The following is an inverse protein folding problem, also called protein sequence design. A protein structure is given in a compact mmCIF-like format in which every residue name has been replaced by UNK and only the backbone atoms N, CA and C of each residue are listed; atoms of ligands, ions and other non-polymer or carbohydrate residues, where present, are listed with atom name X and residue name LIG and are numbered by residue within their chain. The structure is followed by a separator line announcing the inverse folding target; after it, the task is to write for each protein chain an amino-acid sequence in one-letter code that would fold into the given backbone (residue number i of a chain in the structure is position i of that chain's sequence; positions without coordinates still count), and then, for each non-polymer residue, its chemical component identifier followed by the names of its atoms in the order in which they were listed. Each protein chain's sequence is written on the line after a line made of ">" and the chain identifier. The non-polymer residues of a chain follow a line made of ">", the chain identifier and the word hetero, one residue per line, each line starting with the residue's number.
data_IF_900969580426
#
_entry.id   IF_900969580426
#
_cell.length_a   1.000
_cell.length_b   1.000
_cell.length_c   1.000
_cell.angle_alpha   90.00
_cell.angle_beta   90.00
_cell.angle_gamma   90.00
#
_symmetry.space_group_name_H-M   'P 1'
#
loop_
_entity.id
_entity.type
_entity.pdbx_description
1 polymer ?
#
# COMPACT_ATOMS: atom_id res chain seq x y z
N UNK A 1 -17.02 0.40 15.04
CA UNK A 1 -14.90 0.76 14.73
C UNK A 1 -15.32 -0.03 13.08
N UNK A 2 -14.87 1.06 12.18
CA UNK A 2 -14.66 0.87 10.80
C UNK A 2 -13.50 0.08 10.04
N UNK A 3 -13.97 -0.55 8.91
CA UNK A 3 -12.80 -1.23 8.63
C UNK A 3 -11.30 -0.17 8.22
N UNK A 4 -11.63 0.45 7.77
CA UNK A 4 -10.54 1.64 7.92
C UNK A 4 -9.77 2.07 9.56
N UNK A 5 -10.67 2.38 10.53
CA UNK A 5 -10.24 2.63 11.49
C UNK A 5 -9.56 1.15 11.67
N UNK A 6 -9.90 -0.02 12.00
CA UNK A 6 -9.34 -1.45 11.84
C UNK A 6 -8.22 -1.42 11.63
N UNK A 7 -8.13 -1.13 10.18
CA UNK A 7 -6.78 -1.33 9.10
C UNK A 7 -5.49 -0.37 9.71
N UNK A 8 -6.22 0.83 10.54
CA UNK A 8 -5.06 2.10 10.21
C UNK A 8 -4.26 1.26 12.17
N UNK A 9 -5.21 0.93 13.16
CA UNK A 9 -4.66 0.29 14.24
C UNK A 9 -3.63 -0.88 14.08
N UNK A 10 -4.34 -1.49 13.22
CA UNK A 10 -2.96 -2.72 12.52
C UNK A 10 -1.80 -2.67 12.15
N UNK A 11 -1.98 -1.60 10.75
CA UNK A 11 -0.84 -1.41 10.03
C UNK A 11 0.45 -1.13 10.64
N UNK A 12 0.52 0.04 11.93
CA UNK A 12 2.06 -0.07 12.13
C UNK A 12 2.22 -1.75 12.97
N UNK A 13 1.76 -2.60 13.25
CA UNK A 13 2.04 -3.97 14.18
C UNK A 13 2.54 -4.50 12.82
N UNK A 14 1.58 -4.74 11.30
CA UNK A 14 2.05 -5.49 9.89
C UNK A 14 3.45 -5.06 9.71
N UNK A 15 3.74 -3.43 9.39
CA UNK A 15 5.13 -3.47 8.72
C UNK A 15 5.91 -3.71 9.75
N UNK A 16 6.23 -3.67 11.35
CA UNK A 16 7.19 -4.15 12.30
C UNK A 16 7.16 -5.40 12.59
N UNK A 17 5.99 -6.53 12.35
CA UNK A 17 5.94 -7.76 12.39
C UNK A 17 6.85 -8.61 11.40
N UNK A 18 6.31 -8.33 10.18
CA UNK A 18 6.59 -8.94 8.67
C UNK A 18 8.23 -8.69 8.68
N UNK A 19 8.95 -9.88 8.21
CA UNK A 19 10.69 -9.81 7.94
C UNK A 19 10.72 -9.10 6.60
N UNK A 20 9.86 -8.69 5.96
CA UNK A 20 10.07 -7.92 4.71
C UNK A 20 10.09 -6.57 4.97
N UNK A 21 10.63 -6.10 3.87
CA UNK A 21 10.36 -4.46 3.74
C UNK A 21 8.90 -3.80 3.17
N UNK A 22 8.41 -3.55 3.98
CA UNK A 22 6.75 -3.50 3.45
C UNK A 22 6.34 -2.48 3.42
N UNK A 23 5.62 -1.13 2.67
CA UNK A 23 5.13 -0.16 3.03
C UNK A 23 3.79 -0.31 2.95
N UNK A 24 2.94 0.26 3.30
CA UNK A 24 0.94 0.77 3.90
C UNK A 24 1.02 2.37 3.13
N UNK A 25 -0.58 2.00 2.55
CA UNK A 25 -1.28 2.90 2.42
C UNK A 25 -2.79 2.71 2.79
N UNK A 26 -3.75 3.67 3.47
CA UNK A 26 -5.12 3.62 3.22
C UNK A 26 -5.42 4.35 2.94
N UNK A 27 -6.75 4.57 2.17
CA UNK A 27 -7.40 5.49 1.81
C UNK A 27 -8.32 5.07 1.84
N UNK A 28 -9.87 6.66 1.99
CA UNK A 28 -10.85 6.55 1.81
C UNK A 28 -11.33 6.50 0.17
N UNK A 29 -12.53 6.63 0.05
CA UNK A 29 -12.83 7.31 -1.28
C UNK A 29 -12.22 8.21 -2.43
N UNK A 30 -11.70 9.39 -1.16
CA UNK A 30 -11.21 10.61 -1.38
C UNK A 30 -9.80 10.69 -1.25
N UNK A 31 -9.27 10.47 -0.10
CA UNK A 31 -7.96 11.02 0.21
C UNK A 31 -7.30 9.86 0.67
N UNK A 32 -5.81 9.84 1.18
CA UNK A 32 -4.97 9.38 1.93
C UNK A 32 -4.91 9.25 3.58
N UNK A 33 -5.40 8.13 4.28
CA UNK A 33 -5.64 8.45 5.37
C UNK A 33 -4.55 8.04 6.77
N UNK A 34 -3.64 6.87 5.75
CA UNK A 34 -2.70 6.56 6.77
C UNK A 34 -1.83 6.00 5.97
N UNK A 35 -0.33 6.38 5.67
CA UNK A 35 0.65 6.38 4.97
C UNK A 35 2.05 5.84 5.81
N UNK A 36 2.34 4.66 5.52
CA UNK A 36 3.74 4.07 6.25
C UNK A 36 4.44 3.68 5.36
N UNK A 37 6.22 4.37 4.98
CA UNK A 37 6.72 3.93 3.67
C UNK A 37 7.69 2.31 4.40
N UNK A 38 7.79 2.06 2.94
CA UNK A 38 9.03 1.18 3.68
C UNK A 38 10.28 1.49 3.50
N UNK A 39 11.61 0.66 3.89
CA UNK A 39 12.58 1.38 4.12
C UNK A 39 13.27 1.21 3.08
N UNK A 40 13.08 1.03 2.06
CA UNK A 40 13.52 0.79 0.37
C UNK A 40 13.02 1.49 -0.60
N UNK A 41 11.55 1.92 -0.47
CA UNK A 41 10.60 2.40 -0.91
C UNK A 41 9.82 3.46 -0.26
N UNK A 42 9.34 4.82 -0.71
CA UNK A 42 8.82 6.09 -0.44
C UNK A 42 8.26 6.94 -0.90
N UNK A 43 6.95 6.72 -1.53
CA UNK A 43 6.53 7.22 -2.64
C UNK A 43 5.63 8.59 -2.23
N UNK A 44 6.15 9.04 -1.13
CA UNK A 44 6.07 10.33 -0.18
C UNK A 44 4.71 11.23 -0.36
N UNK A 45 3.79 10.27 0.27
CA UNK A 45 2.54 10.20 0.06
C UNK A 45 2.29 10.72 1.56
N UNK A 46 1.33 12.27 1.62
CA UNK A 46 0.86 12.46 2.88
C UNK A 46 -0.94 12.43 3.42
N UNK A 47 -0.75 12.05 4.34
CA UNK A 47 -2.49 11.78 4.85
C UNK A 47 -2.70 13.14 4.55
N UNK A 48 -4.08 13.47 3.96
CA UNK A 48 -5.25 14.53 3.07
C UNK A 48 -4.96 14.50 1.71
N UNK A 49 -3.28 13.72 1.23
CA UNK A 49 -3.52 13.50 0.19
C UNK A 49 -4.48 13.09 -1.15
N UNK A 50 -4.99 13.55 -1.99
CA UNK A 50 -6.17 13.36 -3.05
C UNK A 50 -5.41 11.48 -3.16
N UNK A 51 -6.91 10.56 -3.59
CA UNK A 51 -6.44 9.46 -4.37
C UNK A 51 -6.51 9.93 -5.61
N UNK A 52 -5.22 9.39 -6.11
CA UNK A 52 -4.76 9.63 -6.86
C UNK A 52 -4.75 8.29 -8.33
N UNK A 53 -5.28 8.79 -9.27
CA UNK A 53 -5.74 7.82 -10.47
C UNK A 53 -4.29 7.06 -10.65
N UNK A 54 -4.94 5.85 -11.33
CA UNK A 54 -3.54 4.82 -11.54
C UNK A 54 -3.07 4.36 -10.61
N UNK A 55 -3.22 4.48 -9.64
CA UNK A 55 -2.76 3.85 -8.01
C UNK A 55 -3.40 2.23 -7.86
N UNK A 56 -2.87 1.49 -7.10
CA UNK A 56 -3.50 0.35 -6.95
C UNK A 56 -4.70 0.11 -6.09
N UNK A 57 -4.48 1.25 -5.35
CA UNK A 57 -5.96 1.33 -4.50
C UNK A 57 -7.24 1.93 -4.90
N UNK A 58 -6.74 3.36 -5.66
CA UNK A 58 -7.97 3.69 -6.94
C UNK A 58 -8.51 3.14 -7.41
N UNK A 59 -7.80 2.12 -8.22
CA UNK A 59 -8.70 0.93 -9.22
C UNK A 59 -9.24 -0.01 -8.05
N UNK A 60 -8.54 -0.54 -7.09
CA UNK A 60 -9.18 -1.20 -5.84
C UNK A 60 -10.33 -0.86 -5.75
N UNK A 61 -10.45 0.42 -5.02
CA UNK A 61 -11.86 1.10 -4.62
C UNK A 61 -12.75 1.33 -6.20
N UNK A 62 -12.22 1.71 -6.77
CA UNK A 62 -13.30 1.99 -9.05
C UNK A 62 -13.60 0.35 -8.76
N UNK A 63 -13.03 -0.90 -8.79
CA UNK A 63 -13.48 -1.94 -9.56
C UNK A 63 -14.09 -2.87 -8.13
N UNK A 64 -14.22 -2.61 -6.78
CA UNK A 64 -14.44 -3.44 -6.13
C UNK A 64 -13.70 -4.90 -5.85
N UNK A 65 -12.18 -4.89 -6.58
CA UNK A 65 -11.90 -6.14 -6.69
C UNK A 65 -10.20 -6.10 -6.44
N UNK A 66 -9.89 -7.16 -5.66
CA UNK A 66 -8.00 -6.78 -5.58
C UNK A 66 -7.33 -6.44 -6.91
N UNK A 67 -6.51 -5.34 -6.63
CA UNK A 67 -5.58 -5.17 -7.79
C UNK A 67 -4.09 -5.22 -7.01
N UNK A 68 -3.04 -6.07 -8.46
CA UNK A 68 -2.17 -5.95 -8.06
C UNK A 68 -1.33 -5.53 -9.46
N UNK A 69 -0.23 -4.59 -8.80
CA UNK A 69 0.55 -3.81 -10.10
C UNK A 69 1.90 -4.23 -9.51
N UNK A 70 2.47 -3.84 -10.82
CA UNK A 70 4.12 -3.99 -10.81
C UNK A 70 4.63 -3.07 -11.78
N UNK A 71 5.54 -2.50 -10.85
CA UNK A 71 6.09 -0.81 -11.30
C UNK A 71 7.60 -1.20 -11.32
N UNK A 72 8.02 -0.75 -12.84
CA UNK A 72 9.30 -1.16 -12.39
C UNK A 72 10.20 -0.09 -12.30
N UNK A 73 11.83 0.46 -11.75
CA UNK A 73 12.49 0.87 -11.27
C UNK A 73 12.52 2.51 -11.57
N UNK A 74 11.85 2.90 -13.12
CA UNK A 74 11.72 4.33 -13.46
C UNK A 74 10.90 5.31 -13.19
N UNK A 75 10.11 4.60 -12.08
CA UNK A 75 8.80 5.41 -11.33
C UNK A 75 9.79 6.02 -9.96
N UNK A 76 10.50 5.22 -9.10
CA UNK A 76 11.18 5.45 -8.10
C UNK A 76 12.30 5.01 -7.65
N UNK A 77 13.13 4.50 -9.01
CA UNK A 77 14.33 3.72 -8.66
C UNK A 77 14.42 2.42 -8.24
N UNK A 78 13.82 1.98 -7.90
CA UNK A 78 13.26 0.51 -7.11
C UNK A 78 11.74 -0.22 -7.83
N UNK A 79 12.27 -1.20 -8.52
CA UNK A 79 11.10 -2.26 -8.89
C UNK A 79 10.71 -2.76 -7.83
N UNK A 80 8.94 -2.63 -8.00
CA UNK A 80 8.26 -3.15 -6.63
C UNK A 80 6.84 -3.51 -7.10
N UNK A 81 6.40 -4.60 -6.29
CA UNK A 81 4.94 -4.72 -6.60
C UNK A 81 3.99 -3.73 -5.56
N UNK A 82 2.68 -3.24 -5.84
CA UNK A 82 1.93 -2.85 -4.74
C UNK A 82 0.96 -3.87 -5.15
N UNK A 83 0.53 -4.60 -3.95
CA UNK A 83 -1.14 -5.17 -3.70
C UNK A 83 -2.02 -4.24 -2.66
N UNK A 84 -3.34 -3.99 -3.93
CA UNK A 84 -4.16 -3.27 -2.85
C UNK A 84 -6.13 -4.04 -2.74
N UNK A 85 -6.17 -3.82 -1.87
CA UNK A 85 -7.80 -4.46 -1.64
C UNK A 85 -8.93 -3.58 -1.36
N UNK A 86 -9.87 -3.06 -1.59
CA UNK A 86 -11.40 -2.56 -1.63
C UNK A 86 -11.53 -2.88 0.22
N UNK A 87 -11.80 -1.71 0.78
CA UNK A 87 -12.64 -1.72 2.19
C UNK A 87 -13.85 -1.79 1.72
N UNK A 88 -14.90 -3.08 2.14
CA UNK A 88 -15.94 -3.04 1.63
C UNK A 88 -16.77 -3.22 3.17
N UNK A 89 -18.23 -2.22 3.53
CA UNK A 89 -18.62 -1.79 4.96
C UNK A 89 -19.67 -2.33 4.17
N UNK A 90 -21.05 -3.03 4.88
CA UNK A 90 -22.83 -2.90 4.58
C UNK A 90 -22.52 -2.94 2.80
N UNK A 91 -22.13 -3.90 2.37
CA UNK A 91 -22.10 -3.82 0.87
C UNK A 91 -21.54 -2.35 0.20
N UNK A 92 -21.13 -1.67 0.72
CA UNK A 92 -20.59 -0.10 -0.36
C UNK A 92 -19.24 -0.02 0.11
N UNK A 93 -18.66 0.30 -0.81
CA UNK A 93 -17.10 0.78 -0.95
C UNK A 93 -16.74 2.01 0.14
N UNK A 94 -15.61 1.87 1.26
CA UNK A 94 -15.37 2.96 1.81
C UNK A 94 -14.40 3.09 1.56
N UNK A 95 -13.17 2.58 1.24
CA UNK A 95 -12.02 3.17 0.93
C UNK A 95 -11.10 1.61 0.65
N UNK A 96 -9.59 1.89 0.49
CA UNK A 96 -8.74 0.99 0.40
C UNK A 96 -7.80 0.55 0.90
N UNK A 97 -7.04 -0.33 1.10
CA UNK A 97 -5.69 -0.72 1.21
C UNK A 97 -5.16 -0.90 0.72
N UNK A 98 -3.59 -0.73 0.57
CA UNK A 98 -2.53 -1.30 -0.10
C UNK A 98 -1.16 -1.12 0.34
N UNK A 99 -0.24 -2.68 0.37
CA UNK A 99 0.61 -3.38 0.38
C UNK A 99 1.71 -2.75 -0.67
N UNK A 100 2.94 -2.27 -0.35
CA UNK A 100 4.02 -2.32 -1.42
C UNK A 100 5.46 -2.58 -0.79
N UNK A 101 5.84 -3.60 -1.80
CA UNK A 101 7.04 -3.96 -1.22
C UNK A 101 8.59 -4.02 -2.25
N UNK A 102 9.47 -4.10 -2.47
CA UNK A 102 10.41 -4.64 -3.35
C UNK A 102 10.49 -5.41 -4.17
N UNK A 103 10.60 -5.92 -5.48
CA UNK A 103 10.99 -6.79 -6.24
C UNK A 103 12.31 -7.28 -6.34
N UNK A 104 13.27 -5.99 -6.38
CA UNK A 104 14.62 -6.42 -5.77
C UNK A 104 15.16 -7.60 -5.59
N UNK A 105 15.68 -8.64 -6.25
CA UNK A 105 16.55 -9.73 -5.35
C UNK A 105 17.44 -9.20 -4.42
N UNK A 106 16.82 -9.78 -3.18
CA UNK A 106 17.96 -9.49 -2.24
C UNK A 106 19.10 -10.32 -2.87
N UNK A 107 20.41 -9.60 -2.87
CA UNK A 107 21.69 -9.71 -2.99
C UNK A 107 21.88 -10.12 -1.39
N UNK A 108 21.83 -11.35 -1.24
CA UNK A 108 22.43 -11.77 -0.12
C UNK A 108 23.72 -11.84 -0.24
N UNK A 109 24.26 -10.38 0.45
CA UNK A 109 25.83 -10.13 0.42
C UNK A 109 25.56 -11.06 1.89
N UNK A 110 26.23 -12.47 1.95
CA UNK A 110 27.65 -12.84 3.26
C UNK A 110 27.00 -14.45 2.64
N UNK A 111 28.20 -15.13 2.92
CA UNK A 111 29.18 -14.75 3.17
C UNK A 111 30.84 -15.55 2.15
N UNK A 112 31.52 -14.04 2.54
CA UNK A 112 32.93 -14.83 1.91
C UNK A 112 33.65 -15.30 3.96
#
# INVERSE_FOLDING_TARGET
>A
MTLIEAFKKIAPFINTMTTEDLGISICDVNECVLYLPARTINHNIKVGDPLKEGTAIYEAIKTGKRVVKRVGSEVYGVPYIAIAFPLIENGVITGGVSIFQSTAKQVVKDLQ
#
